data_IF_624762533726
#
_entry.id   IF_624762533726
#
_cell.length_a   1.000
_cell.length_b   1.000
_cell.length_c   1.000
_cell.angle_alpha   90.00
_cell.angle_beta   90.00
_cell.angle_gamma   90.00
#
_symmetry.space_group_name_H-M   'P 1'
#
loop_
_entity.id
_entity.type
_entity.pdbx_description
1 polymer ?
#
# COMPACT_ATOMS: atom_id res chain seq x y z
N UNK A 1 12.66 -14.93 -7.23
CA UNK A 1 12.12 -13.36 -7.84
C UNK A 1 10.46 -13.84 -7.25
N UNK A 2 9.65 -15.02 -8.14
CA UNK A 2 8.44 -14.82 -7.39
C UNK A 2 7.60 -15.32 -6.25
N UNK A 3 8.51 -16.01 -5.51
CA UNK A 3 8.22 -15.99 -3.97
C UNK A 3 8.26 -14.59 -3.25
N UNK A 4 9.30 -13.88 -3.33
CA UNK A 4 9.77 -12.83 -3.06
C UNK A 4 8.23 -11.73 -3.08
N UNK A 5 7.75 -11.38 -4.44
CA UNK A 5 7.24 -10.56 -4.68
C UNK A 5 5.66 -10.79 -4.03
N UNK A 6 5.32 -12.15 -3.94
CA UNK A 6 3.93 -12.37 -3.07
C UNK A 6 4.28 -12.33 -1.20
N UNK A 7 5.13 -12.20 -0.96
CA UNK A 7 5.44 -12.03 0.01
C UNK A 7 5.49 -10.50 0.75
N UNK A 8 6.17 -10.06 -0.26
CA UNK A 8 6.37 -8.07 -0.14
C UNK A 8 5.44 -7.74 -0.96
N UNK A 9 4.72 -8.32 -1.35
CA UNK A 9 3.48 -7.51 -1.83
C UNK A 9 2.11 -8.54 -2.76
N UNK A 10 1.70 -8.11 -3.44
CA UNK A 10 0.48 -8.87 -3.62
C UNK A 10 0.67 -10.29 -5.28
N UNK A 11 1.89 -10.27 -5.71
CA UNK A 11 2.36 -10.84 -6.69
C UNK A 11 2.56 -10.05 -7.48
N UNK A 12 3.15 -10.20 -8.41
CA UNK A 12 3.38 -9.16 -10.01
C UNK A 12 3.37 -9.93 -11.17
N UNK A 13 3.43 -9.39 -11.90
CA UNK A 13 3.36 -9.76 -13.53
C UNK A 13 4.66 -9.97 -14.10
N UNK A 14 4.23 -11.23 -14.95
CA UNK A 14 5.38 -11.93 -15.56
C UNK A 14 7.21 -11.41 -16.04
N UNK A 15 6.55 -10.57 -16.52
CA UNK A 15 7.60 -9.22 -17.31
C UNK A 15 8.15 -8.07 -16.49
N UNK A 16 7.42 -8.07 -14.99
CA UNK A 16 7.71 -6.88 -13.68
C UNK A 16 9.03 -8.47 -13.27
N UNK A 17 8.32 -9.82 -13.14
CA UNK A 17 9.40 -10.78 -12.17
C UNK A 17 10.44 -11.05 -13.18
N UNK A 18 10.15 -11.07 -14.56
CA UNK A 18 11.60 -11.40 -15.14
C UNK A 18 12.68 -10.15 -15.28
N UNK A 19 12.06 -8.81 -14.82
CA UNK A 19 12.85 -8.02 -15.13
C UNK A 19 13.57 -7.95 -13.84
N UNK A 20 13.15 -8.19 -12.65
CA UNK A 20 13.71 -8.42 -10.90
C UNK A 20 14.27 -9.35 -10.98
N UNK A 21 14.05 -10.42 -11.28
CA UNK A 21 14.81 -11.33 -11.23
C UNK A 21 15.81 -11.25 -12.48
N UNK A 22 16.64 -10.24 -13.58
CA UNK A 22 17.51 -10.01 -13.85
C UNK A 22 17.92 -8.65 -13.41
N UNK A 23 17.52 -8.33 -12.75
CA UNK A 23 18.06 -7.24 -11.94
C UNK A 23 18.81 -7.81 -10.31
N UNK A 24 18.37 -9.18 -10.23
CA UNK A 24 18.92 -9.53 -8.56
C UNK A 24 18.26 -9.53 -7.51
N UNK A 25 18.21 -10.63 -6.42
CA UNK A 25 17.48 -10.70 -5.64
C UNK A 25 17.75 -9.26 -4.68
N UNK A 26 19.19 -9.30 -4.14
CA UNK A 26 19.03 -7.96 -3.14
C UNK A 26 19.44 -6.64 -3.35
N UNK A 27 19.48 -6.29 -4.91
CA UNK A 27 18.96 -4.98 -5.62
C UNK A 27 17.61 -5.05 -5.72
N UNK A 28 16.66 -6.22 -5.34
CA UNK A 28 15.22 -6.05 -5.20
C UNK A 28 14.64 -5.80 -4.02
N UNK A 29 15.51 -6.21 -3.09
CA UNK A 29 15.31 -6.12 -1.93
C UNK A 29 15.36 -5.06 -0.96
N UNK A 30 16.64 -4.18 -1.57
CA UNK A 30 17.05 -2.83 -1.28
C UNK A 30 15.85 -2.14 -1.88
N UNK A 31 15.72 -1.79 -2.93
CA UNK A 31 14.46 -1.29 -3.46
C UNK A 31 13.05 -1.53 -3.02
N UNK A 32 12.65 -2.55 -2.55
CA UNK A 32 11.30 -2.61 -1.46
C UNK A 32 11.61 -1.90 -0.41
N UNK A 33 12.37 -2.27 0.18
CA UNK A 33 12.67 -1.82 1.69
C UNK A 33 12.86 -0.19 1.62
N UNK A 34 12.92 0.82 0.28
CA UNK A 34 13.44 1.52 -0.12
C UNK A 34 12.16 2.40 -0.38
N UNK A 35 10.92 2.58 -0.21
CA UNK A 35 10.14 3.46 -0.83
C UNK A 35 9.89 4.46 -1.59
N UNK A 36 10.73 5.23 -1.02
CA UNK A 36 10.95 6.47 -1.31
C UNK A 36 11.73 7.08 -2.59
N UNK A 37 12.75 5.61 -3.27
CA UNK A 37 13.75 5.32 -4.21
C UNK A 37 12.32 5.38 -5.57
N UNK A 38 11.20 5.07 -4.93
CA UNK A 38 10.15 4.77 -6.43
C UNK A 38 9.03 6.05 -6.32
N UNK A 39 8.77 6.59 -7.75
CA UNK A 39 7.41 7.06 -7.50
C UNK A 39 6.20 7.16 -6.73
N UNK A 40 5.92 7.84 -6.01
CA UNK A 40 4.31 7.87 -5.80
C UNK A 40 3.41 7.22 -6.71
N UNK A 41 2.28 7.17 -6.52
CA UNK A 41 0.82 6.51 -7.14
C UNK A 41 0.61 8.07 -7.82
N UNK A 42 -0.10 8.04 -8.55
CA UNK A 42 -0.67 9.35 -9.37
C UNK A 42 -1.99 9.34 -9.13
N UNK A 43 -2.01 9.74 -7.76
CA UNK A 43 -3.62 9.48 -7.16
C UNK A 43 -4.65 10.96 -7.45
N UNK A 44 -3.78 11.42 -7.94
CA UNK A 44 -4.75 12.79 -8.37
C UNK A 44 -5.51 12.85 -9.49
N UNK A 45 -5.06 12.03 -10.92
CA UNK A 45 -5.38 11.41 -11.84
C UNK A 45 -6.40 10.65 -11.61
N UNK A 46 -6.00 9.55 -11.21
CA UNK A 46 -7.39 8.55 -10.86
C UNK A 46 -9.07 9.38 -9.65
N UNK A 47 -8.54 10.33 -9.16
CA UNK A 47 -9.46 11.08 -8.47
C UNK A 47 -10.41 11.81 -9.46
N UNK A 48 -8.97 12.09 -10.77
CA UNK A 48 -10.17 12.56 -11.73
C UNK A 48 -11.01 11.84 -12.27
N UNK A 49 -10.71 10.39 -13.02
CA UNK A 49 -11.44 9.39 -13.59
C UNK A 49 -12.59 8.63 -12.43
N UNK A 50 -12.49 8.58 -10.89
CA UNK A 50 -13.16 8.04 -10.17
C UNK A 50 -13.77 9.32 -8.79
N UNK A 51 -14.70 10.02 -9.79
CA UNK A 51 -15.51 11.55 -8.44
C UNK A 51 -15.83 11.14 -7.50
N UNK A 52 -16.66 10.04 -7.15
CA UNK A 52 -16.60 9.10 -5.92
C UNK A 52 -16.02 8.88 -5.00
N UNK A 53 -14.94 8.60 -5.65
CA UNK A 53 -13.76 8.76 -4.09
C UNK A 53 -13.40 10.13 -3.92
N UNK A 54 -13.60 11.47 -5.02
CA UNK A 54 -13.05 12.28 -3.75
C UNK A 54 -14.34 13.14 -2.78
N UNK A 55 -15.19 12.56 -2.78
CA UNK A 55 -15.92 12.54 -1.60
C UNK A 55 -15.19 12.49 -0.06
N UNK A 56 -14.69 11.01 -0.29
CA UNK A 56 -14.17 9.99 0.39
C UNK A 56 -15.07 10.37 1.55
N UNK A 57 -16.15 9.77 1.56
CA UNK A 57 -17.53 9.94 2.54
C UNK A 57 -17.83 8.37 2.84
N UNK A 58 -17.66 7.86 2.10
CA UNK A 58 -18.28 6.28 1.66
C UNK A 58 -17.09 5.43 1.98
N UNK A 59 -17.91 4.57 2.74
CA UNK A 59 -16.84 3.73 3.13
C UNK A 59 -16.34 2.94 1.31
N UNK A 60 -17.24 2.64 0.62
CA UNK A 60 -16.90 1.43 -0.45
C UNK A 60 -15.61 2.56 -1.06
N UNK A 61 -15.85 3.61 -1.38
CA UNK A 61 -14.92 4.51 -2.57
C UNK A 61 -13.58 4.25 -1.57
N UNK A 62 -13.19 4.19 -0.63
CA UNK A 62 -11.75 3.89 0.23
C UNK A 62 -11.67 2.44 0.44
N UNK A 63 -12.33 1.98 -0.21
CA UNK A 63 -11.79 0.13 -0.26
C UNK A 63 -11.31 0.43 -1.36
N UNK A 64 -12.34 0.84 -1.93
CA UNK A 64 -11.99 0.65 -3.71
C UNK A 64 -10.38 1.78 -3.96
N UNK A 65 -10.17 2.50 -3.42
CA UNK A 65 -8.95 3.63 -3.80
C UNK A 65 -8.00 2.70 -3.18
N UNK A 66 -7.68 1.90 -2.05
CA UNK A 66 -6.93 1.24 -1.10
C UNK A 66 -6.59 -0.13 -2.13
N UNK A 67 -7.45 -0.32 -3.02
CA UNK A 67 -7.35 -1.52 -3.16
C UNK A 67 -6.69 -1.93 -4.77
N UNK A 68 -7.09 -0.61 -5.31
CA UNK A 68 -6.54 0.09 -6.41
C UNK A 68 -5.06 0.70 -6.42
N UNK A 69 -4.62 0.85 -5.33
CA UNK A 69 -3.26 1.20 -4.74
C UNK A 69 -2.68 0.09 -4.48
N UNK A 70 -3.60 -0.37 -3.81
CA UNK A 70 -2.12 -2.13 -3.65
C UNK A 70 -1.98 -2.69 -5.09
N UNK A 71 -3.23 -2.74 -6.09
CA UNK A 71 -2.35 -3.20 -7.50
C UNK A 71 -1.77 -2.60 -8.35
N UNK A 72 -1.58 -0.84 -8.01
CA UNK A 72 -0.91 0.09 -9.11
C UNK A 72 0.15 0.45 -8.81
N UNK A 73 0.94 0.43 -7.37
CA UNK A 73 1.54 1.14 -6.90
C UNK A 73 3.44 0.36 -7.31
N UNK A 74 3.68 1.68 -7.38
CA UNK A 74 5.48 0.41 -7.35
C UNK A 74 6.14 0.55 -6.04
N UNK A 75 4.91 0.64 -5.17
CA UNK A 75 5.46 0.57 -3.86
C UNK A 75 5.08 -0.28 -3.25
N UNK A 76 5.31 -1.52 -3.42
CA UNK A 76 3.86 -2.78 -3.20
C UNK A 76 4.34 -3.33 -1.43
N UNK A 77 5.86 -2.87 -1.34
CA UNK A 77 5.68 -3.03 0.29
C UNK A 77 5.08 -2.45 0.87
N UNK A 78 5.08 -1.46 1.34
CA UNK A 78 4.86 -0.01 1.87
C UNK A 78 3.42 -0.48 2.15
N UNK A 79 2.12 -0.94 0.78
CA UNK A 79 0.86 -1.30 1.47
C UNK A 79 0.79 -2.61 1.94
N UNK A 80 1.79 -3.58 1.40
CA UNK A 80 1.76 -4.61 2.49
C UNK A 80 1.97 -4.55 3.67
N UNK A 81 2.79 -3.88 4.37
CA UNK A 81 2.50 -3.53 4.98
C UNK A 81 1.80 -2.76 6.02
N UNK A 82 1.05 -1.90 5.74
CA UNK A 82 -0.44 -0.69 6.34
C UNK A 82 -1.21 -2.24 6.29
N UNK A 83 -1.14 -3.32 5.35
CA UNK A 83 -2.15 -4.07 5.21
C UNK A 83 -2.04 -4.91 6.43
N UNK A 84 -0.44 -5.43 6.98
CA UNK A 84 -0.27 -6.16 8.11
C UNK A 84 -0.72 -5.53 9.42
N UNK A 85 -0.64 -4.53 9.59
CA UNK A 85 -0.17 -3.65 11.00
C UNK A 85 -2.05 -2.84 10.96
N UNK A 86 -2.73 -3.32 9.97
CA UNK A 86 -4.62 -2.74 10.36
C UNK A 86 -4.99 -4.32 10.60
N UNK A 87 -4.38 -5.21 10.02
CA UNK A 87 -5.09 -6.54 10.74
C UNK A 87 -4.21 -6.97 12.51
N UNK A 88 -3.11 -6.05 13.12
CA UNK A 88 -3.26 -6.20 14.54
C UNK A 88 -3.94 -5.02 15.13
N UNK A 89 -3.50 -3.84 14.61
CA UNK A 89 -4.38 -2.75 15.21
C UNK A 89 -5.58 -2.26 14.00
N UNK A 90 -6.72 -3.53 14.38
CA UNK A 90 -7.56 -3.30 13.70
C UNK A 90 -8.68 -1.94 13.99
N UNK A 91 -8.96 -1.40 13.12
CA UNK A 91 -9.92 -0.35 13.26
C UNK A 91 -11.58 -0.68 12.64
N UNK A 92 -12.49 -0.86 13.30
CA UNK A 92 -13.56 -1.48 12.61
C UNK A 92 -14.33 -0.12 12.07
N UNK A 93 -15.11 -0.45 11.00
CA UNK A 93 -15.74 0.74 10.58
C UNK A 93 -16.71 1.12 11.12
N UNK A 94 -17.70 0.06 11.61
CA UNK A 94 -18.96 -0.12 12.50
C UNK A 94 -18.74 0.65 13.69
N UNK A 95 -17.73 1.21 14.23
CA UNK A 95 -17.21 1.49 15.43
C UNK A 95 -17.02 3.00 15.42
N UNK A 96 -16.05 3.21 14.29
CA UNK A 96 -15.91 4.87 14.28
C UNK A 96 -16.67 5.93 13.27
N UNK A 97 -16.88 4.65 12.70
CA UNK A 97 -18.16 5.16 11.11
C UNK A 97 -17.80 6.64 10.59
N UNK A 98 -16.61 7.09 10.66
CA UNK A 98 -15.67 7.71 9.95
C UNK A 98 -14.20 7.09 8.89
N UNK A 99 -15.05 6.92 7.58
CA UNK A 99 -14.02 5.80 7.07
C UNK A 99 -12.84 7.04 6.86
N UNK A 100 -12.53 8.32 6.70
CA UNK A 100 -11.46 9.10 6.43
C UNK A 100 -10.67 8.79 8.16
N UNK A 101 -10.66 8.38 8.51
CA UNK A 101 -10.02 8.00 10.31
C UNK A 101 -9.24 6.87 9.92
N UNK A 102 -9.84 5.87 8.88
CA UNK A 102 -9.20 4.69 8.40
C UNK A 102 -8.15 4.67 8.01
N UNK A 103 -8.42 6.05 6.91
CA UNK A 103 -7.56 5.75 5.64
C UNK A 103 -6.42 6.55 6.40
N UNK A 104 -6.70 7.36 7.64
CA UNK A 104 -5.54 8.32 8.36
C UNK A 104 -4.63 7.36 9.07
N UNK A 105 -5.05 6.29 9.46
CA UNK A 105 -4.21 4.92 10.02
C UNK A 105 -3.45 4.69 8.96
N UNK A 106 -3.89 4.02 7.46
CA UNK A 106 -3.45 3.29 6.88
C UNK A 106 -2.17 4.35 6.30
N UNK A 107 -2.08 5.43 5.86
CA UNK A 107 -1.71 6.60 5.60
C UNK A 107 -0.22 7.01 6.96
N UNK A 108 -0.50 6.58 8.17
CA UNK A 108 0.51 6.63 9.33
C UNK A 108 1.25 5.12 9.08
N UNK A 109 0.34 3.54 9.34
CA UNK A 109 0.98 2.32 8.40
C UNK A 109 2.31 3.00 7.23
N UNK A 110 1.33 3.53 6.33
CA UNK A 110 2.81 3.63 5.36
C UNK A 110 3.86 4.91 5.82
N UNK A 111 3.75 5.46 6.13
CA UNK A 111 4.81 6.16 6.83
C UNK A 111 6.09 5.76 7.79
N UNK A 112 5.43 5.00 8.73
CA UNK A 112 6.12 4.58 9.57
C UNK A 112 6.26 3.06 10.30
N UNK A 113 5.58 2.53 9.59
CA UNK A 113 5.16 0.89 9.47
C UNK A 113 6.41 0.53 8.91
N UNK A 114 7.32 0.42 8.33
CA UNK A 114 8.38 0.15 8.22
C UNK A 114 9.37 0.21 8.92
N UNK A 115 8.90 1.18 10.22
CA UNK A 115 10.46 1.50 10.99
C UNK A 115 10.00 0.78 12.60
N UNK A 116 10.19 1.66 13.69
CA UNK A 116 10.49 1.32 14.71
C UNK A 116 8.46 0.84 15.24
N UNK A 117 8.54 -0.46 16.42
CA UNK A 117 7.10 -1.09 16.97
C UNK A 117 6.94 0.50 17.83
N UNK A 118 7.61 1.18 18.00
CA UNK A 118 7.33 1.90 19.20
C UNK A 118 6.89 3.79 18.59
N UNK A 119 7.13 3.84 17.34
CA UNK A 119 6.45 4.49 16.46
C UNK A 119 4.84 4.62 16.07
N UNK A 120 4.84 3.14 16.36
CA UNK A 120 3.39 2.97 16.00
C UNK A 120 2.16 2.83 17.40
N UNK A 121 2.75 3.37 18.31
CA UNK A 121 1.71 3.70 19.69
C UNK A 121 1.60 4.92 19.61
#
# INVERSE_FOLDING_TARGET
MAHLMRRAGFGAPLEELEARAAKGYDATVEELLDPESQPPMERDIMMRYKTEWLSQAGLEGQQEEWAFRMINTKRPLQEKIALFWHGVFVTGHAKCEYPRQQMMELDMFRTVGLGSFHELL
#
